data_IF_717014316329
#
_entry.id   IF_717014316329
#
_cell.length_a   1.000
_cell.length_b   1.000
_cell.length_c   1.000
_cell.angle_alpha   90.00
_cell.angle_beta   90.00
_cell.angle_gamma   90.00
#
_symmetry.space_group_name_H-M   'P 1'
#
loop_
_entity.id
_entity.type
_entity.pdbx_description
1 polymer ?
#
# COMPACT_ATOMS: atom_id res chain seq x y z
N UNK A 1 -1.56 9.93 19.02
CA UNK A 1 -2.42 10.29 17.90
C UNK A 1 -2.34 8.95 16.46
N UNK A 2 -3.63 8.53 16.67
CA UNK A 2 -3.45 7.29 15.05
C UNK A 2 -3.02 7.84 13.78
N UNK A 3 -2.34 7.10 13.11
CA UNK A 3 -1.97 7.54 12.19
C UNK A 3 -0.96 6.78 11.48
N UNK A 4 -1.03 6.62 9.99
CA UNK A 4 0.38 6.14 8.93
C UNK A 4 1.48 7.03 9.33
N UNK A 5 2.36 6.67 9.93
CA UNK A 5 3.52 7.40 10.05
C UNK A 5 4.67 7.25 8.81
N UNK A 6 4.99 6.52 8.12
CA UNK A 6 5.63 6.11 7.07
C UNK A 6 4.81 5.26 5.70
N UNK A 7 4.90 5.62 4.20
CA UNK A 7 4.70 4.93 3.02
C UNK A 7 5.46 5.06 2.15
N UNK A 8 5.78 3.53 1.80
CA UNK A 8 6.85 3.32 0.33
C UNK A 8 6.16 2.29 -0.60
N UNK A 9 6.65 2.23 -1.34
CA UNK A 9 6.86 1.18 -2.52
C UNK A 9 7.77 0.28 -2.52
N UNK A 10 8.35 -0.81 -3.19
CA UNK A 10 9.12 -2.09 -3.51
C UNK A 10 8.53 -2.43 -4.59
N UNK A 11 9.30 -2.87 -5.85
CA UNK A 11 9.40 -3.94 -6.85
C UNK A 11 8.92 -4.98 -6.79
N UNK A 12 7.97 -6.27 -6.90
CA UNK A 12 7.94 -7.03 -7.09
C UNK A 12 8.42 -8.13 -7.93
N UNK A 13 9.46 -9.17 -7.90
CA UNK A 13 10.09 -9.40 -9.13
C UNK A 13 10.24 -11.10 -8.94
N UNK A 14 10.90 -11.86 -9.49
CA UNK A 14 10.84 -13.21 -9.22
C UNK A 14 11.91 -13.63 -8.42
N UNK A 15 11.82 -14.28 -7.88
CA UNK A 15 12.59 -14.47 -6.72
C UNK A 15 13.15 -13.64 -5.66
N UNK A 16 12.44 -12.32 -5.89
CA UNK A 16 12.21 -11.83 -4.34
C UNK A 16 11.21 -12.57 -2.95
N UNK A 17 12.05 -12.56 -1.94
CA UNK A 17 10.84 -12.94 -0.94
C UNK A 17 9.98 -12.27 -0.71
N UNK A 18 8.45 -13.19 -0.59
CA UNK A 18 7.34 -12.49 -0.37
C UNK A 18 7.39 -12.09 1.20
N UNK A 19 6.84 -10.82 1.29
CA UNK A 19 5.91 -10.08 2.58
C UNK A 19 7.19 -9.26 3.48
N UNK A 20 8.62 -9.23 2.83
CA UNK A 20 9.49 -8.78 3.22
C UNK A 20 9.43 -7.52 3.26
N UNK A 21 9.90 -6.76 4.35
CA UNK A 21 10.34 -4.93 4.63
C UNK A 21 12.19 -5.01 3.41
N UNK A 22 11.46 -4.51 2.31
CA UNK A 22 12.31 -3.98 1.11
C UNK A 22 12.64 -2.37 1.40
N UNK A 23 14.21 -1.85 0.70
CA UNK A 23 13.97 -0.70 0.81
C UNK A 23 12.86 0.09 -0.51
N UNK A 24 12.71 1.11 -0.32
CA UNK A 24 11.93 2.11 -0.82
C UNK A 24 12.55 2.25 -2.29
N UNK A 25 11.24 1.91 -3.60
CA UNK A 25 12.15 1.59 -4.81
C UNK A 25 11.51 2.75 -5.93
N UNK A 26 12.21 3.87 -5.87
CA UNK A 26 11.00 5.17 -6.77
C UNK A 26 10.55 4.89 -8.04
N UNK A 27 11.66 4.00 -8.41
CA UNK A 27 11.50 3.97 -10.19
C UNK A 27 11.58 2.24 -10.20
N UNK A 28 10.24 1.45 -10.74
CA UNK A 28 9.64 0.43 -11.45
C UNK A 28 9.35 0.37 -12.53
N UNK A 29 10.06 -0.96 -13.11
CA UNK A 29 9.94 -1.19 -14.22
C UNK A 29 8.96 -2.45 -14.49
N UNK A 30 8.56 -2.24 -15.91
CA UNK A 30 7.38 -3.36 -16.27
C UNK A 30 7.96 -4.84 -16.62
N UNK A 31 7.63 -6.38 -16.24
CA UNK A 31 7.94 -7.70 -16.02
C UNK A 31 8.02 -7.29 -17.88
N UNK A 32 8.99 -8.13 -18.16
CA UNK A 32 8.97 -8.15 -19.60
C UNK A 32 8.16 -8.70 -20.53
N UNK A 33 7.67 -10.26 -19.83
CA UNK A 33 6.93 -10.96 -20.33
C UNK A 33 5.52 -10.31 -20.49
N UNK A 34 4.71 -10.27 -19.49
CA UNK A 34 3.77 -9.62 -19.37
C UNK A 34 3.83 -7.98 -19.54
N UNK A 35 4.10 -7.36 -19.14
CA UNK A 35 4.37 -5.78 -19.61
C UNK A 35 3.70 -5.25 -18.10
N UNK A 36 3.24 -6.40 -16.85
CA UNK A 36 2.30 -5.59 -15.52
C UNK A 36 3.11 -5.29 -14.81
N UNK A 37 3.25 -4.79 -13.67
CA UNK A 37 4.19 -4.47 -12.49
C UNK A 37 2.99 -5.32 -11.21
N UNK A 38 3.81 -5.74 -9.98
CA UNK A 38 3.75 -5.56 -9.19
C UNK A 38 4.35 -5.06 -8.10
N UNK A 39 3.96 -4.69 -6.97
CA UNK A 39 4.46 -3.87 -6.03
C UNK A 39 4.35 -4.02 -4.67
N UNK A 40 5.31 -4.24 -4.02
CA UNK A 40 4.69 -4.04 -2.44
C UNK A 40 4.84 -2.69 -1.73
N UNK A 41 3.43 -2.41 -1.24
CA UNK A 41 3.42 -1.10 -0.17
C UNK A 41 3.66 -1.18 1.42
N UNK A 42 4.82 -0.54 1.37
CA UNK A 42 5.14 -0.99 3.16
C UNK A 42 4.85 0.57 3.47
N UNK A 43 4.14 0.38 5.14
CA UNK A 43 3.87 1.59 5.69
C UNK A 43 4.11 1.16 7.18
N UNK A 44 4.23 2.24 7.98
CA UNK A 44 4.20 2.14 9.62
C UNK A 44 3.07 2.33 9.80
N UNK A 45 2.32 2.28 10.96
CA UNK A 45 0.83 2.38 11.64
C UNK A 45 1.72 2.71 13.01
N UNK A 46 0.55 3.73 13.68
CA UNK A 46 0.92 4.65 15.14
C UNK A 46 -0.86 3.91 15.52
N UNK A 47 -0.85 3.32 16.01
CA UNK A 47 -2.01 2.78 16.62
C UNK A 47 -3.30 2.55 17.81
N UNK A 48 -4.33 2.85 18.11
CA UNK A 48 -4.41 1.99 19.57
C UNK A 48 -4.56 0.99 19.75
N UNK A 49 -4.88 0.27 20.87
CA UNK A 49 -4.92 -1.36 21.25
C UNK A 49 -6.86 -1.40 21.25
N UNK A 50 -6.96 -2.90 20.73
CA UNK A 50 -8.15 -3.32 20.80
C UNK A 50 -8.81 -2.27 20.06
N UNK A 51 -8.98 -1.69 19.21
CA UNK A 51 -9.63 -0.85 18.40
C UNK A 51 -8.85 -1.96 16.73
N UNK A 52 -10.79 -2.24 16.11
CA UNK A 52 -10.81 -2.37 14.64
C UNK A 52 -10.35 -1.39 13.45
N UNK A 53 -9.13 -1.54 12.94
CA UNK A 53 -8.55 -0.76 11.80
C UNK A 53 -8.47 -1.53 10.39
N UNK A 54 -9.39 -0.41 9.24
CA UNK A 54 -9.47 -0.89 8.13
C UNK A 54 -7.72 0.34 7.35
N UNK A 55 -6.80 -0.75 6.68
CA UNK A 55 -6.13 0.18 5.23
C UNK A 55 -6.94 -0.36 4.24
N UNK A 56 -6.75 1.09 3.59
CA UNK A 56 -7.43 0.99 2.18
C UNK A 56 -6.19 1.62 1.02
N UNK A 57 -5.84 0.88 0.57
CA UNK A 57 -4.56 1.26 -0.55
C UNK A 57 -5.23 1.24 -2.28
N UNK A 58 -4.98 2.36 -2.45
CA UNK A 58 -5.28 2.82 -3.95
C UNK A 58 -3.70 3.10 -5.24
N UNK A 59 -4.01 3.55 -6.07
CA UNK A 59 -3.23 3.20 -7.24
C UNK A 59 -3.45 4.73 -8.36
N UNK A 60 -2.79 5.38 -8.30
CA UNK A 60 -3.06 6.62 -9.57
C UNK A 60 -2.15 7.12 -10.37
N UNK A 61 -2.46 7.13 -11.62
CA UNK A 61 -1.87 7.99 -12.88
C UNK A 61 -2.25 8.99 -13.24
N UNK A 62 -1.77 10.33 -12.44
CA UNK A 62 -2.26 11.42 -12.85
C UNK A 62 -3.84 11.89 -11.60
N UNK A 63 -4.71 11.77 -12.10
CA UNK A 63 -6.04 11.83 -11.71
C UNK A 63 -6.89 10.67 -11.72
N UNK A 64 -6.18 9.74 -12.49
CA UNK A 64 -7.15 8.36 -13.11
C UNK A 64 -6.70 6.97 -12.01
N UNK A 65 -7.41 6.41 -11.29
CA UNK A 65 -7.38 5.53 -10.78
C UNK A 65 -6.82 4.18 -11.42
N UNK A 66 -5.94 3.75 -10.74
CA UNK A 66 -5.77 2.28 -11.52
C UNK A 66 -5.97 1.27 -10.91
N UNK A 67 -7.12 0.62 -12.10
CA UNK A 67 -8.11 -0.90 -11.19
C UNK A 67 -7.43 -2.19 -11.01
N UNK A 68 -7.72 -2.70 -10.11
CA UNK A 68 -6.76 -3.92 -9.65
C UNK A 68 -8.09 -5.34 -10.30
N UNK A 69 -8.80 -4.97 -10.83
CA UNK A 69 -9.92 -6.01 -11.17
C UNK A 69 -10.55 -5.88 -10.60
N UNK A 70 -11.38 -4.96 -9.74
CA UNK A 70 -12.80 -4.57 -9.15
C UNK A 70 -12.53 -3.37 -8.86
N UNK A 71 -13.57 -2.37 -9.27
CA UNK A 71 -13.93 -0.93 -9.22
C UNK A 71 -13.66 -0.65 -7.48
N UNK A 72 -12.74 -1.47 -6.70
CA UNK A 72 -12.65 -1.14 -5.01
C UNK A 72 -11.18 -1.46 -4.63
N UNK A 73 -10.97 -0.20 -3.79
CA UNK A 73 -9.99 -0.63 -3.31
C UNK A 73 -9.23 -1.76 -2.71
N UNK A 74 -7.48 -1.76 -2.67
CA UNK A 74 -7.54 -3.05 -2.01
C UNK A 74 -7.78 -2.89 -0.59
N UNK A 75 -8.24 -3.78 -0.02
CA UNK A 75 -8.46 -3.87 1.89
C UNK A 75 -7.92 -4.57 2.12
N UNK A 76 -7.17 -4.45 3.50
CA UNK A 76 -6.83 -5.50 4.90
C UNK A 76 -7.71 -5.66 5.45
N UNK A 77 -7.62 -6.97 6.09
CA UNK A 77 -9.03 -7.53 6.94
C UNK A 77 -8.34 -6.53 8.09
N UNK A 78 -9.59 -6.51 9.11
CA UNK A 78 -9.49 -5.82 10.53
C UNK A 78 -8.12 -5.85 11.46
N UNK A 79 -7.28 -5.08 10.99
CA UNK A 79 -6.01 -4.76 12.23
C UNK A 79 -6.37 -4.31 13.76
N UNK A 80 -6.26 -5.62 14.22
CA UNK A 80 -6.40 -5.28 15.95
C UNK A 80 -5.14 -5.43 16.48
N UNK A 81 -4.21 -4.75 17.22
CA UNK A 81 -3.16 -4.46 17.55
C UNK A 81 -3.33 -4.99 19.07
N UNK A 82 -2.41 -6.07 19.65
CA UNK A 82 -2.35 -6.43 21.00
C UNK A 82 -1.32 -5.95 21.74
N UNK A 83 -1.23 -5.33 22.88
CA UNK A 83 -0.20 -4.80 23.66
C UNK A 83 -0.03 -5.44 24.84
N UNK A 84 0.86 -5.90 25.80
CA UNK A 84 1.10 -6.41 27.02
C UNK A 84 1.20 -5.06 28.11
N UNK A 85 1.41 -4.22 27.44
CA UNK A 85 1.15 -2.46 28.27
C UNK A 85 1.04 -1.71 27.61
N UNK A 86 -0.04 -0.80 27.95
CA UNK A 86 -0.29 0.76 27.59
C UNK A 86 -1.84 0.37 26.62
N UNK A 87 -2.08 1.68 25.44
CA UNK A 87 -3.22 2.12 24.97
C UNK A 87 -2.47 2.15 23.64
N UNK A 88 -1.22 2.24 23.41
CA UNK A 88 -1.06 2.45 21.70
C UNK A 88 0.04 1.08 21.43
N UNK A 89 0.09 0.93 20.11
CA UNK A 89 0.84 0.26 19.59
C UNK A 89 1.48 0.87 18.02
N UNK A 90 2.68 0.35 18.04
CA UNK A 90 3.29 0.57 16.67
C UNK A 90 3.85 -0.60 15.62
N UNK A 91 3.04 -0.52 14.40
CA UNK A 91 3.31 -1.72 13.62
C UNK A 91 3.50 -1.38 12.29
N UNK A 92 4.81 -2.36 11.72
CA UNK A 92 4.96 -2.57 10.19
C UNK A 92 4.19 -2.85 9.08
N UNK A 93 3.55 -3.19 8.30
CA UNK A 93 2.72 -3.48 7.48
C UNK A 93 3.39 -3.64 6.10
N UNK A 94 2.95 -4.88 5.35
CA UNK A 94 3.60 -4.72 4.04
C UNK A 94 2.02 -4.93 3.29
N UNK A 95 1.53 -4.37 1.79
CA UNK A 95 0.71 -5.52 1.09
C UNK A 95 1.04 -5.13 -0.13
N UNK A 96 1.30 -6.40 -0.92
CA UNK A 96 1.17 -6.60 -2.11
C UNK A 96 0.03 -6.49 -3.19
N UNK A 97 0.70 -5.76 -3.96
CA UNK A 97 -0.46 -5.45 -5.26
C UNK A 97 -0.03 -5.86 -6.41
N UNK A 98 -0.47 -7.62 -7.32
CA UNK A 98 -0.06 -8.28 -7.73
C UNK A 98 -0.48 -7.58 -9.45
N UNK A 99 0.11 -7.83 -10.43
CA UNK A 99 -0.18 -8.18 -11.96
C UNK A 99 -0.68 -6.72 -12.13
N UNK A 100 -0.69 -5.48 -11.66
CA UNK A 100 -0.70 -4.43 -12.52
C UNK A 100 -0.89 -3.53 -13.68
N UNK A 101 -1.92 -3.40 -14.61
CA UNK A 101 -1.74 -3.69 -15.83
C UNK A 101 -1.77 -1.77 -15.92
N UNK A 102 -0.04 -1.58 -16.20
CA UNK A 102 0.33 -0.40 -16.07
C UNK A 102 0.57 0.46 -17.45
N UNK A 103 -0.84 1.72 -18.24
CA UNK A 103 -0.53 0.86 -19.47
C UNK A 103 0.49 2.51 -19.72
N UNK A 104 0.69 3.44 -18.77
CA UNK A 104 1.49 5.13 -18.68
C UNK A 104 2.66 4.81 -18.46
N UNK A 105 3.55 5.34 -18.97
CA UNK A 105 4.97 5.72 -18.42
C UNK A 105 4.76 6.48 -17.83
N UNK A 106 5.60 7.24 -16.47
CA UNK A 106 5.68 8.55 -15.71
C UNK A 106 5.13 7.88 -13.87
N UNK A 107 4.82 9.18 -13.55
CA UNK A 107 4.64 9.16 -12.03
C UNK A 107 3.29 8.68 -11.68
N UNK A 108 3.48 7.32 -11.08
CA UNK A 108 2.23 6.86 -9.90
C UNK A 108 2.14 7.41 -8.76
N UNK A 109 1.33 7.18 -8.15
CA UNK A 109 0.84 7.89 -6.95
C UNK A 109 0.01 6.87 -6.05
N UNK A 110 0.42 6.54 -5.22
CA UNK A 110 -0.15 4.92 -4.18
C UNK A 110 -0.63 5.60 -3.26
N UNK A 111 -2.25 5.70 -2.69
CA UNK A 111 -2.47 6.31 -1.65
C UNK A 111 -2.91 4.99 -0.35
N UNK A 112 -2.75 5.48 0.61
CA UNK A 112 -3.09 4.50 2.13
C UNK A 112 -3.96 5.06 2.59
N UNK A 113 -5.43 5.09 3.14
CA UNK A 113 -6.00 5.54 4.16
C UNK A 113 -6.46 4.57 5.21
N UNK A 114 -6.26 5.11 6.41
CA UNK A 114 -6.52 4.40 7.73
C UNK A 114 -7.72 4.75 8.18
N UNK A 115 -8.75 3.49 8.25
CA UNK A 115 -10.07 4.28 8.69
C UNK A 115 -10.13 3.23 10.24
N UNK A 116 -10.98 4.12 10.85
CA UNK A 116 -11.31 2.57 12.16
C UNK A 116 -12.91 2.38 11.71
N UNK A 117 -12.73 1.21 12.19
CA UNK A 117 -14.26 0.13 12.01
C UNK A 117 -14.43 -0.03 13.07
N UNK A 118 -16.35 0.07 13.27
CA UNK A 118 -17.19 0.03 14.41
C UNK A 118 -17.35 -1.09 14.28
N UNK A 119 -18.20 -2.13 15.30
CA UNK A 119 -18.63 -3.14 15.45
C UNK A 119 -20.07 -3.12 14.68
N UNK A 120 -20.68 -2.43 13.84
CA UNK A 120 -21.49 -1.76 12.76
C UNK A 120 -21.04 -2.09 11.64
N UNK A 121 -19.93 -2.89 11.22
CA UNK A 121 -19.03 -2.74 9.88
C UNK A 121 -19.06 -0.96 9.86
N UNK A 122 -19.32 -0.06 9.80
CA UNK A 122 -19.35 1.52 10.12
C UNK A 122 -17.87 1.93 10.00
N UNK A 123 -16.82 2.37 8.82
CA UNK A 123 -15.72 2.70 8.86
C UNK A 123 -15.47 3.91 8.72
N UNK A 124 -14.46 4.59 9.26
CA UNK A 124 -14.55 6.43 9.55
C UNK A 124 -13.02 6.29 9.00
N UNK A 125 -12.71 6.82 7.91
CA UNK A 125 -11.00 7.68 7.70
C UNK A 125 -10.60 8.34 9.15
N UNK A 126 -9.48 8.83 9.37
CA UNK A 126 -8.82 9.18 10.28
C UNK A 126 -7.50 9.27 10.28
N UNK A 127 -6.66 8.84 9.02
CA UNK A 127 -5.61 9.50 8.15
C UNK A 127 -5.07 8.92 7.28
N UNK A 128 -4.96 9.48 6.02
CA UNK A 128 -4.09 9.16 4.53
C UNK A 128 -3.10 9.52 4.93
N UNK A 129 -2.38 8.80 4.04
CA UNK A 129 -0.88 9.19 3.02
C UNK A 129 -0.71 8.68 2.12
N UNK A 130 -0.01 9.48 1.55
CA UNK A 130 0.96 9.07 -0.20
C UNK A 130 2.36 9.01 -0.24
N UNK A 131 2.79 7.73 -1.52
CA UNK A 131 3.85 8.07 -1.82
C UNK A 131 3.97 7.95 -3.29
N UNK A 132 4.64 8.23 -4.16
CA UNK A 132 5.68 8.00 -5.57
C UNK A 132 6.15 7.05 -5.96
N UNK A 133 6.20 7.20 -7.48
CA UNK A 133 7.37 6.28 -7.81
C UNK A 133 7.32 6.37 -9.35
N UNK A 134 7.78 6.38 -10.15
CA UNK A 134 8.42 6.26 -11.37
C UNK A 134 8.12 5.28 -12.37
N UNK A 135 7.25 4.82 -12.87
CA UNK A 135 7.31 3.74 -13.94
C UNK A 135 8.06 4.09 -15.06
N UNK A 136 9.23 3.22 -15.91
CA UNK A 136 10.00 3.04 -16.85
C UNK A 136 9.42 2.24 -17.22
N UNK A 137 9.45 2.81 -19.10
CA UNK A 137 9.46 1.60 -19.69
C UNK A 137 10.68 1.16 -20.79
N UNK A 138 11.33 1.85 -20.58
CA UNK A 138 12.67 2.11 -21.48
C UNK A 138 14.21 2.42 -20.64
N UNK A 139 14.83 1.25 -20.22
CA UNK A 139 15.36 1.46 -19.43
C UNK A 139 17.18 1.66 -20.50
N UNK A 140 17.63 3.06 -20.58
CA UNK A 140 18.28 3.22 -21.44
C UNK A 140 19.42 3.28 -20.21
N UNK A 141 20.49 2.89 -20.18
CA UNK A 141 21.55 3.04 -19.77
C UNK A 141 22.56 3.98 -20.15
#
# INVERSE_FOLDING_TARGET
MERISFLYVSQIFPGKIARSLNYPQPWIKPDEQSGKISIDVSFGLIIRTKVNYRVDVDLFYGDQRVEFGSNQSLQTDPIVAGTTSGNESVSIENMSIMNIHAENEGVYRVTLSLHVVDDNESSRMIHNSECFFYLSKEWKL
#
